data_IF_359387842930
#
_entry.id   IF_359387842930
#
_cell.length_a   1.000
_cell.length_b   1.000
_cell.length_c   1.000
_cell.angle_alpha   90.00
_cell.angle_beta   90.00
_cell.angle_gamma   90.00
#
_symmetry.space_group_name_H-M   'P 1'
#
loop_
_entity.id
_entity.type
_entity.pdbx_description
1 polymer ?
#
# COMPACT_ATOMS: atom_id res chain seq x y z
N UNK A 1 5.58 19.94 -32.41
CA UNK A 1 5.08 18.88 -32.55
C UNK A 1 4.43 19.12 -34.21
N UNK A 2 4.58 18.43 -34.94
CA UNK A 2 2.91 18.19 -36.15
C UNK A 2 1.88 17.52 -35.93
N UNK A 3 1.08 18.41 -36.27
CA UNK A 3 -0.21 17.73 -36.14
C UNK A 3 -0.35 16.06 -36.05
N UNK A 4 -0.27 15.11 -37.31
CA UNK A 4 -0.02 13.92 -37.04
C UNK A 4 0.74 13.27 -35.92
N UNK A 5 1.37 13.90 -35.79
CA UNK A 5 2.64 13.30 -34.73
C UNK A 5 1.87 13.69 -33.39
N UNK A 6 1.28 14.53 -32.64
CA UNK A 6 0.37 14.78 -31.64
C UNK A 6 -1.01 13.92 -31.93
N UNK A 7 -1.44 13.55 -33.35
CA UNK A 7 -2.49 13.13 -32.93
C UNK A 7 -2.22 11.23 -32.58
N UNK A 8 -0.99 11.04 -33.27
CA UNK A 8 -0.53 9.66 -33.28
C UNK A 8 -0.16 9.28 -32.07
N UNK A 9 0.84 10.15 -30.88
CA UNK A 9 1.21 9.74 -29.58
C UNK A 9 -0.05 9.70 -28.71
N UNK A 10 -1.30 10.77 -28.64
CA UNK A 10 -2.63 10.61 -28.07
C UNK A 10 -3.41 9.48 -28.18
N UNK A 11 -3.60 9.24 -29.81
CA UNK A 11 -4.08 7.98 -29.86
C UNK A 11 -3.47 6.89 -28.89
N UNK A 12 -1.79 6.39 -29.68
CA UNK A 12 -1.20 5.24 -29.02
C UNK A 12 -0.83 5.41 -27.45
N UNK A 13 -0.82 6.56 -26.71
CA UNK A 13 -0.43 6.44 -25.37
C UNK A 13 -2.08 5.91 -24.98
N UNK A 14 -3.15 6.80 -24.88
CA UNK A 14 -4.04 6.78 -24.99
C UNK A 14 -4.70 5.06 -24.74
N UNK A 15 -4.75 4.79 -25.99
CA UNK A 15 -5.00 3.06 -25.86
C UNK A 15 -4.16 2.20 -24.76
N UNK A 16 -2.83 2.26 -24.54
CA UNK A 16 -1.64 1.24 -24.02
C UNK A 16 -2.90 1.75 -22.94
N UNK A 17 -3.08 3.13 -22.21
CA UNK A 17 -3.59 3.07 -20.89
C UNK A 17 -5.01 2.61 -20.61
N UNK A 18 -6.00 2.49 -21.95
CA UNK A 18 -7.24 1.58 -21.90
C UNK A 18 -7.15 0.11 -21.46
N UNK A 19 -6.05 -0.20 -22.40
CA UNK A 19 -5.52 -1.52 -21.60
C UNK A 19 -5.52 -2.18 -20.67
N UNK A 20 -4.31 -1.05 -19.79
CA UNK A 20 -4.44 -1.25 -18.57
C UNK A 20 -5.05 -0.51 -17.41
N UNK A 21 -6.40 0.35 -18.19
CA UNK A 21 -7.67 0.12 -17.15
C UNK A 21 -8.45 -1.03 -17.23
N UNK A 22 -8.45 -1.54 -17.98
CA UNK A 22 -9.49 -2.52 -18.39
C UNK A 22 -8.74 -3.77 -17.35
N UNK A 23 -7.77 -4.14 -17.62
CA UNK A 23 -6.73 -4.87 -16.37
C UNK A 23 -7.20 -4.61 -15.12
N UNK A 24 -7.24 -3.35 -14.54
CA UNK A 24 -7.52 -2.59 -13.71
C UNK A 24 -8.51 -3.07 -12.86
N UNK A 25 -9.73 -2.72 -13.70
CA UNK A 25 -11.22 -3.13 -13.76
C UNK A 25 -11.69 -4.75 -13.42
N UNK A 26 -10.94 -5.76 -14.31
CA UNK A 26 -11.02 -6.99 -14.25
C UNK A 26 -10.37 -7.59 -12.69
N UNK A 27 -9.44 -7.17 -12.65
CA UNK A 27 -8.40 -7.21 -11.42
C UNK A 27 -9.08 -7.14 -10.08
N UNK A 28 -9.41 -5.83 -10.48
CA UNK A 28 -10.07 -5.08 -9.10
C UNK A 28 -11.52 -5.60 -9.01
N UNK A 29 -12.22 -5.92 -10.06
CA UNK A 29 -13.60 -6.27 -9.79
C UNK A 29 -13.62 -7.94 -9.06
N UNK A 30 -12.69 -8.90 -9.59
CA UNK A 30 -12.23 -9.68 -9.19
C UNK A 30 -11.87 -10.03 -7.38
N UNK A 31 -11.00 -9.31 -6.93
CA UNK A 31 -11.08 -8.71 -5.47
C UNK A 31 -11.76 -8.63 -4.79
N UNK A 32 -12.88 -7.57 -5.65
CA UNK A 32 -14.13 -7.33 -4.30
C UNK A 32 -15.06 -8.17 -4.96
N UNK A 33 -15.35 -8.65 -5.37
CA UNK A 33 -16.71 -9.52 -5.47
C UNK A 33 -16.38 -11.11 -5.66
N UNK A 34 -15.22 -11.34 -5.97
CA UNK A 34 -15.14 -12.71 -6.12
C UNK A 34 -14.80 -13.57 -5.08
N UNK A 35 -15.39 -13.27 -3.76
CA UNK A 35 -14.54 -14.14 -2.93
C UNK A 35 -14.05 -15.32 -2.71
N UNK A 36 -15.04 -16.22 -3.67
CA UNK A 36 -14.10 -18.06 -3.45
C UNK A 36 -13.05 -18.15 -4.29
N UNK A 37 -12.86 -17.54 -5.91
CA UNK A 37 -11.65 -16.92 -6.53
C UNK A 37 -10.78 -16.58 -5.38
N UNK A 38 -10.89 -15.23 -4.95
CA UNK A 38 -9.73 -15.26 -3.71
C UNK A 38 -9.41 -16.20 -2.84
N UNK A 39 -10.45 -16.68 -2.30
CA UNK A 39 -10.14 -17.82 -1.28
C UNK A 39 -9.23 -18.74 -1.62
N UNK A 40 -9.03 -19.28 -2.75
CA UNK A 40 -8.90 -20.64 -3.55
C UNK A 40 -7.47 -20.21 -3.73
N UNK A 41 -7.24 -18.80 -3.91
CA UNK A 41 -5.77 -18.46 -4.33
C UNK A 41 -5.09 -18.31 -2.66
N UNK A 42 -5.46 -17.14 -2.27
CA UNK A 42 -4.86 -17.33 -0.62
C UNK A 42 -4.64 -18.71 -0.08
N UNK A 43 -5.88 -19.67 -0.37
CA UNK A 43 -5.43 -20.95 0.36
C UNK A 43 -4.00 -21.34 -0.53
N UNK A 44 -4.33 -21.44 -1.40
CA UNK A 44 -2.69 -22.13 -2.05
C UNK A 44 -1.73 -21.89 -2.19
N UNK A 45 -1.56 -20.28 -1.68
CA UNK A 45 -0.48 -19.32 -1.44
C UNK A 45 0.16 -19.37 0.13
N UNK A 46 -1.47 -19.96 0.60
CA UNK A 46 -1.11 -19.92 2.49
C UNK A 46 -0.82 -21.66 2.74
N UNK A 47 -0.95 -22.25 2.11
CA UNK A 47 -0.99 -24.09 2.56
C UNK A 47 0.47 -23.97 2.78
N UNK A 48 1.91 -23.64 1.95
CA UNK A 48 2.62 -23.74 2.44
C UNK A 48 3.52 -23.27 3.55
N UNK A 49 2.76 -21.81 3.75
CA UNK A 49 3.40 -21.59 5.16
C UNK A 49 2.32 -21.83 6.71
N UNK A 50 1.49 -23.00 6.18
CA UNK A 50 1.17 -23.49 7.37
C UNK A 50 1.21 -24.69 7.74
N UNK A 51 2.73 -25.14 7.65
CA UNK A 51 2.81 -26.38 7.68
C UNK A 51 3.31 -26.67 9.09
N UNK A 52 2.16 -26.35 9.93
CA UNK A 52 1.52 -27.20 10.87
C UNK A 52 0.22 -28.04 11.31
N UNK A 53 -0.11 -28.26 12.32
CA UNK A 53 -1.69 -28.70 12.25
C UNK A 53 -2.50 -27.27 12.60
N UNK A 54 -2.56 -26.75 11.64
CA UNK A 54 -3.50 -25.14 11.64
C UNK A 54 -5.19 -26.29 11.45
N UNK A 55 -5.60 -26.19 12.89
CA UNK A 55 -6.71 -26.62 12.33
C UNK A 55 -7.68 -25.83 11.43
N UNK A 56 -8.68 -26.57 10.89
CA UNK A 56 -9.78 -26.20 9.42
C UNK A 56 -10.17 -25.32 9.72
N UNK A 57 -10.56 -25.28 10.77
CA UNK A 57 -11.12 -23.83 11.30
C UNK A 57 -10.68 -22.30 11.61
N UNK A 58 -9.39 -22.42 12.14
CA UNK A 58 -8.25 -21.23 12.42
C UNK A 58 -8.14 -20.97 10.82
N UNK A 59 -7.50 -21.91 10.12
CA UNK A 59 -7.31 -21.45 8.58
C UNK A 59 -8.17 -20.82 7.75
N UNK A 60 -9.64 -21.27 8.48
CA UNK A 60 -10.74 -20.36 7.48
C UNK A 60 -10.79 -18.84 7.99
N UNK A 61 -10.90 -18.49 9.23
CA UNK A 61 -10.94 -17.59 9.94
C UNK A 61 -9.83 -16.46 9.63
N UNK A 62 -7.98 -16.98 9.53
CA UNK A 62 -7.17 -15.85 9.20
C UNK A 62 -7.68 -15.51 7.50
N UNK A 63 -7.84 -16.52 6.59
CA UNK A 63 -8.21 -16.22 5.44
C UNK A 63 -9.14 -15.76 5.07
N UNK A 64 -10.73 -15.88 6.03
CA UNK A 64 -12.06 -14.77 6.15
C UNK A 64 -11.25 -13.64 6.26
N UNK A 65 -10.60 -13.31 7.21
CA UNK A 65 -9.91 -12.04 7.71
C UNK A 65 -9.46 -11.15 6.92
N UNK A 66 -8.57 -12.08 6.24
CA UNK A 66 -7.79 -11.73 4.92
C UNK A 66 -8.03 -11.13 4.16
N UNK A 67 -10.14 -11.53 3.55
CA UNK A 67 -10.61 -10.87 2.42
C UNK A 67 -11.18 -9.78 2.56
N UNK A 68 -11.54 -9.91 3.92
CA UNK A 68 -11.82 -8.67 4.38
C UNK A 68 -10.84 -7.51 4.41
N UNK A 69 -9.90 -8.01 4.57
CA UNK A 69 -8.91 -6.24 4.17
C UNK A 69 -8.48 -6.10 3.05
N UNK A 70 -8.65 -7.29 2.00
CA UNK A 70 -8.44 -7.13 0.84
C UNK A 70 -9.76 -6.34 0.04
N UNK A 71 -10.86 -6.57 0.55
CA UNK A 71 -11.66 -6.35 -0.51
C UNK A 71 -12.10 -4.57 -0.63
N UNK A 72 -11.44 -3.67 0.30
CA UNK A 72 -11.89 -2.41 0.01
C UNK A 72 -10.60 -2.22 -1.26
N UNK A 73 -9.50 -2.79 -1.25
CA UNK A 73 -8.55 -2.37 -2.20
C UNK A 73 -8.84 -2.65 -3.38
N UNK A 74 -9.67 -4.04 -3.41
CA UNK A 74 -10.18 -4.90 -4.74
C UNK A 74 -11.59 -3.41 -5.16
N UNK A 75 -11.71 -3.01 -4.43
CA UNK A 75 -12.86 -1.71 -5.06
C UNK A 75 -12.28 -0.85 -4.91
N UNK A 76 -11.14 -0.31 -4.68
CA UNK A 76 -10.64 0.88 -5.33
C UNK A 76 -9.72 1.04 -6.05
N UNK A 77 -8.96 -0.52 -6.67
CA UNK A 77 -8.81 -0.40 -8.02
C UNK A 77 -9.59 -0.58 -8.95
N UNK A 78 -10.57 -1.43 -8.65
CA UNK A 78 -11.76 -1.31 -9.74
C UNK A 78 -11.92 0.38 -10.14
N UNK A 79 -12.54 1.09 -8.80
CA UNK A 79 -13.27 2.69 -9.45
C UNK A 79 -12.53 2.89 -9.83
N UNK A 80 -11.02 3.17 -9.57
CA UNK A 80 -9.48 3.82 -10.16
C UNK A 80 -9.91 3.72 -11.74
N UNK A 81 -9.99 1.91 -11.86
CA UNK A 81 -9.83 2.03 -13.32
C UNK A 81 -10.57 2.46 -14.41
N UNK A 82 -12.70 2.25 -13.89
CA UNK A 82 -12.95 2.95 -14.18
C UNK A 82 -12.88 4.35 -14.47
N UNK A 83 -12.69 5.27 -13.40
CA UNK A 83 -12.05 6.71 -13.80
C UNK A 83 -11.35 6.27 -14.97
N UNK A 84 -9.91 6.08 -15.00
CA UNK A 84 -9.02 5.67 -15.76
C UNK A 84 -9.53 5.65 -17.29
N UNK A 85 -9.94 4.60 -17.06
CA UNK A 85 -11.08 3.86 -18.78
C UNK A 85 -11.94 5.50 -19.31
N UNK A 86 -12.81 6.11 -18.48
CA UNK A 86 -13.55 7.35 -19.04
C UNK A 86 -12.20 8.16 -19.57
N UNK A 87 -11.61 8.69 -18.73
CA UNK A 87 -10.38 9.68 -19.29
C UNK A 87 -9.81 9.19 -20.45
N UNK A 88 -9.61 7.62 -20.74
CA UNK A 88 -8.80 7.62 -21.88
C UNK A 88 -9.33 7.19 -23.13
N UNK A 89 -10.81 7.11 -22.86
CA UNK A 89 -11.88 7.09 -23.93
C UNK A 89 -12.09 8.35 -24.17
N UNK A 90 -12.39 9.29 -23.49
CA UNK A 90 -12.13 10.71 -24.08
C UNK A 90 -11.20 11.33 -24.75
N UNK A 91 -10.02 11.11 -23.95
CA UNK A 91 -8.91 10.92 -25.02
C UNK A 91 -8.76 10.52 -26.57
N UNK A 92 -9.03 9.59 -26.34
CA UNK A 92 -8.89 8.70 -28.10
C UNK A 92 -10.47 8.45 -28.52
N UNK A 93 -11.51 8.97 -28.39
CA UNK A 93 -12.60 9.80 -29.00
C UNK A 93 -12.50 11.46 -29.61
N UNK A 94 -12.01 11.76 -28.45
CA UNK A 94 -11.72 13.09 -29.20
C UNK A 94 -10.40 13.58 -30.33
N UNK A 95 -9.46 12.46 -29.99
CA UNK A 95 -8.56 12.44 -31.34
C UNK A 95 -9.07 11.66 -32.11
N UNK A 96 -9.50 10.70 -32.45
CA UNK A 96 -9.87 10.04 -33.24
C UNK A 96 -10.76 11.05 -34.09
N UNK A 97 -12.40 11.01 -33.43
CA UNK A 97 -13.76 11.69 -34.17
C UNK A 97 -13.30 13.48 -34.12
N UNK A 98 -12.11 13.73 -34.12
CA UNK A 98 -12.34 15.06 -34.28
C UNK A 98 -12.95 16.06 -33.29
N UNK A 99 -13.38 15.32 -32.27
CA UNK A 99 -14.66 16.34 -31.19
C UNK A 99 -14.01 17.60 -30.43
N UNK A 100 -13.94 18.67 -30.56
CA UNK A 100 -13.10 19.64 -29.85
C UNK A 100 -14.04 20.14 -28.33
N UNK A 101 -15.14 19.60 -28.07
CA UNK A 101 -15.57 19.54 -26.97
C UNK A 101 -15.06 18.43 -25.77
N UNK A 102 -14.60 17.41 -26.66
CA UNK A 102 -14.40 16.35 -25.82
C UNK A 102 -12.52 16.47 -25.19
N UNK A 103 -12.21 16.89 -26.29
CA UNK A 103 -10.34 17.03 -26.04
C UNK A 103 -10.36 18.37 -25.28
N UNK A 104 -10.96 19.27 -25.26
CA UNK A 104 -11.25 20.33 -23.95
C UNK A 104 -11.46 19.70 -22.60
N UNK A 105 -12.74 18.74 -22.42
CA UNK A 105 -12.85 18.26 -21.72
C UNK A 105 -11.85 17.43 -21.12
N UNK A 106 -10.87 16.66 -22.03
CA UNK A 106 -9.92 15.72 -21.62
C UNK A 106 -8.32 16.44 -20.96
N UNK A 107 -8.43 18.29 -21.62
CA UNK A 107 -7.49 18.54 -21.25
C UNK A 107 -7.77 19.47 -19.78
N UNK A 108 -9.21 19.71 -19.48
CA UNK A 108 -9.31 20.46 -18.48
C UNK A 108 -8.91 19.43 -17.21
N UNK A 109 -9.70 18.25 -17.25
CA UNK A 109 -9.35 17.00 -16.29
C UNK A 109 -7.90 16.80 -15.90
N UNK A 110 -7.12 16.90 -17.18
CA UNK A 110 -5.26 16.68 -16.91
C UNK A 110 -5.17 17.35 -16.51
N UNK A 111 -5.07 18.78 -16.75
CA UNK A 111 -4.59 20.46 -15.85
C UNK A 111 -5.32 19.98 -14.38
N UNK A 112 -6.01 19.71 -13.85
CA UNK A 112 -6.63 19.46 -12.52
C UNK A 112 -5.91 18.58 -11.78
N UNK A 113 -6.25 17.64 -12.42
CA UNK A 113 -4.76 16.69 -11.62
C UNK A 113 -3.42 16.22 -11.91
N UNK A 114 -2.97 17.64 -12.61
CA UNK A 114 -1.12 18.11 -12.87
C UNK A 114 -1.36 18.63 -11.22
N UNK A 115 -2.33 19.70 -11.44
CA UNK A 115 -2.27 20.76 -10.18
C UNK A 115 -2.11 19.99 -9.05
N UNK A 116 -3.43 19.16 -8.55
CA UNK A 116 -3.06 18.38 -7.72
C UNK A 116 -1.54 17.17 -7.65
N UNK A 117 -1.13 16.60 -8.15
CA UNK A 117 0.04 16.24 -8.33
C UNK A 117 1.13 16.82 -8.03
N UNK A 118 1.15 18.14 -8.64
CA UNK A 118 2.03 18.95 -7.83
C UNK A 118 2.47 19.47 -6.48
N UNK A 119 0.91 19.82 -6.15
CA UNK A 119 0.75 19.61 -4.40
C UNK A 119 1.63 18.48 -4.23
N UNK A 120 1.56 17.07 -4.26
CA UNK A 120 1.59 16.22 -3.40
C UNK A 120 2.86 15.92 -3.13
N UNK A 121 3.55 16.30 -4.82
CA UNK A 121 5.06 16.51 -4.80
C UNK A 121 5.72 17.18 -4.27
N UNK A 122 4.82 18.53 -4.22
CA UNK A 122 5.93 19.97 -3.34
C UNK A 122 5.53 19.77 -1.97
N UNK A 123 4.49 18.81 -1.64
CA UNK A 123 4.44 18.53 -0.06
C UNK A 123 5.31 18.11 0.84
N UNK A 124 5.84 16.60 -0.30
CA UNK A 124 6.38 15.45 -0.10
C UNK A 124 7.54 16.02 -0.07
N UNK A 125 8.06 16.64 -0.85
CA UNK A 125 9.68 17.46 -1.09
C UNK A 125 10.08 18.47 0.17
N UNK A 126 8.92 19.28 0.25
CA UNK A 126 9.13 20.05 1.30
C UNK A 126 8.71 19.85 2.73
N UNK A 127 8.11 18.81 3.35
CA UNK A 127 8.39 18.32 4.69
C UNK A 127 7.51 17.04 4.29
N UNK A 128 8.97 15.93 4.40
CA UNK A 128 9.03 14.46 4.69
C UNK A 128 8.77 14.22 5.68
N UNK A 129 8.93 15.03 6.89
CA UNK A 129 8.62 14.36 8.13
C UNK A 129 7.35 14.76 8.65
N UNK A 130 5.97 15.25 7.71
CA UNK A 130 4.88 14.62 7.91
C UNK A 130 4.47 12.99 7.46
N UNK A 131 5.29 12.71 6.64
CA UNK A 131 4.67 11.65 6.67
C UNK A 131 5.19 10.20 7.86
N UNK A 132 6.91 10.98 7.63
CA UNK A 132 7.60 10.03 9.07
C UNK A 132 6.81 10.37 10.47
N UNK A 133 6.84 11.53 10.94
CA UNK A 133 6.32 11.66 12.20
C UNK A 133 5.20 11.13 12.42
N UNK A 134 3.63 11.30 11.59
CA UNK A 134 3.28 10.48 11.29
C UNK A 134 2.58 8.85 11.74
N UNK A 135 3.83 8.55 10.77
CA UNK A 135 4.28 6.85 10.82
C UNK A 135 4.70 6.15 12.18
N UNK A 136 5.64 7.04 12.82
CA UNK A 136 6.20 7.26 13.65
C UNK A 136 5.41 7.38 14.98
N UNK A 137 4.36 8.26 15.17
CA UNK A 137 3.33 7.98 16.07
C UNK A 137 2.11 7.25 16.01
N UNK A 138 1.79 6.48 15.20
CA UNK A 138 0.87 5.25 14.77
C UNK A 138 1.79 4.04 15.73
N UNK A 139 3.01 3.86 14.78
CA UNK A 139 3.81 3.28 15.85
C UNK A 139 4.07 3.30 17.52
N UNK A 140 3.90 4.24 17.89
CA UNK A 140 4.16 4.57 19.16
C UNK A 140 3.11 4.61 19.59
N UNK A 141 1.46 4.88 19.33
CA UNK A 141 0.31 4.17 19.86
C UNK A 141 0.42 3.23 19.66
N UNK A 142 0.46 1.92 18.95
CA UNK A 142 0.61 0.46 18.86
C UNK A 142 1.39 0.10 19.85
N UNK A 143 2.22 0.61 20.06
CA UNK A 143 3.11 0.13 21.62
C UNK A 143 2.30 0.24 22.65
N UNK A 144 2.63 1.65 22.92
CA UNK A 144 1.35 1.83 23.86
C UNK A 144 -0.17 1.17 24.33
N UNK A 145 -0.61 0.83 23.29
CA UNK A 145 -1.85 0.77 23.50
C UNK A 145 -1.74 -1.74 23.25
N UNK A 146 -0.48 -1.98 22.93
CA UNK A 146 -0.87 -2.97 22.94
C UNK A 146 -1.04 -4.05 23.58
N UNK A 147 -1.87 -5.21 23.81
CA UNK A 147 -2.58 -5.55 24.36
C UNK A 147 -1.65 -7.23 24.89
N UNK A 148 -2.17 -7.92 24.07
CA UNK A 148 -1.87 -9.31 23.63
C UNK A 148 -1.35 -9.57 22.58
N UNK A 149 -0.38 -10.96 21.83
CA UNK A 149 -0.11 -11.61 20.71
C UNK A 149 -1.11 -12.43 20.41
N UNK A 150 -2.37 -12.77 21.30
CA UNK A 150 -3.82 -13.32 21.51
C UNK A 150 -4.85 -12.14 20.80
N UNK A 151 -4.60 -11.14 21.11
CA UNK A 151 -5.46 -10.24 21.16
C UNK A 151 -5.83 -9.97 19.72
N UNK A 152 -6.95 -9.79 19.07
CA UNK A 152 -7.99 -9.15 18.17
C UNK A 152 -7.72 -7.34 17.63
N UNK A 153 -7.11 -6.83 18.67
CA UNK A 153 -7.12 -5.65 18.27
C UNK A 153 -6.09 -4.85 17.55
N UNK A 154 -6.36 -3.87 16.99
CA UNK A 154 -5.34 -3.37 15.70
C UNK A 154 -4.16 -3.50 15.87
N UNK A 155 -3.74 -2.41 17.36
CA UNK A 155 -2.20 -2.55 17.69
C UNK A 155 -1.60 -3.47 17.97
N UNK A 156 -2.25 -4.77 18.41
CA UNK A 156 -1.15 -5.97 18.28
C UNK A 156 -1.21 -6.40 17.44
N UNK A 157 -2.22 -6.94 16.53
CA UNK A 157 -2.18 -7.10 15.29
C UNK A 157 -0.82 -6.55 14.15
N UNK A 158 -1.16 -5.34 14.19
CA UNK A 158 0.14 -5.29 13.60
C UNK A 158 1.46 -5.28 14.47
N UNK A 159 1.39 -4.88 15.23
CA UNK A 159 2.75 -5.24 16.07
C UNK A 159 3.61 -6.49 16.14
N UNK A 160 2.30 -7.59 16.07
CA UNK A 160 2.27 -9.03 15.97
C UNK A 160 3.13 -9.32 14.61
N UNK A 161 2.59 -8.97 13.86
CA UNK A 161 3.39 -8.88 12.31
C UNK A 161 4.80 -8.30 11.69
N UNK A 162 4.41 -6.75 12.35
CA UNK A 162 6.13 -5.86 12.34
C UNK A 162 7.05 -6.38 12.84
N UNK A 163 6.79 -6.64 14.44
CA UNK A 163 8.29 -6.96 14.83
C UNK A 163 8.95 -8.29 14.41
N UNK A 164 8.87 -9.35 14.15
CA UNK A 164 9.07 -10.44 13.63
C UNK A 164 9.39 -10.53 12.33
N UNK A 165 8.94 -9.27 11.18
CA UNK A 165 8.85 -9.50 10.30
C UNK A 165 10.01 -8.44 9.85
N UNK A 166 10.36 -7.76 10.83
CA UNK A 166 11.51 -6.80 10.09
C UNK A 166 12.68 -6.72 11.58
N UNK A 167 12.16 -7.53 11.71
CA UNK A 167 13.66 -8.05 13.08
C UNK A 167 13.79 -6.88 14.16
N UNK A 168 13.13 -6.42 14.73
CA UNK A 168 12.53 -5.39 16.02
C UNK A 168 11.79 -5.20 16.69
N UNK A 169 12.18 -4.77 18.11
CA UNK A 169 10.95 -4.46 19.38
C UNK A 169 10.50 -2.84 19.75
N UNK A 170 9.77 -2.91 19.86
CA UNK A 170 9.16 -1.59 20.24
C UNK A 170 9.35 -0.46 19.12
N UNK A 171 9.06 1.02 19.40
CA UNK A 171 9.49 2.55 18.26
C UNK A 171 11.17 2.11 18.69
N UNK A 172 11.54 2.51 19.37
CA UNK A 172 13.42 2.43 19.60
C UNK A 172 13.77 2.16 20.00
N UNK A 173 13.33 0.79 20.70
CA UNK A 173 13.82 -0.54 21.47
C UNK A 173 13.02 -1.26 22.32
N UNK A 174 12.96 -2.75 22.65
CA UNK A 174 11.70 -3.40 24.14
C UNK A 174 11.26 -2.47 24.91
N UNK A 175 12.27 -1.40 25.69
CA UNK A 175 11.80 -0.41 26.90
C UNK A 175 10.75 0.26 26.85
N UNK A 176 10.33 0.77 25.46
CA UNK A 176 9.23 1.32 25.09
C UNK A 176 8.13 0.40 25.58
N UNK A 177 8.20 -0.90 25.55
CA UNK A 177 6.67 -1.22 26.37
C UNK A 177 6.84 -1.46 28.09
N UNK A 178 7.68 -0.99 28.88
CA UNK A 178 7.90 -0.74 30.09
C UNK A 178 6.80 0.50 30.38
N UNK A 179 6.59 1.38 29.55
CA UNK A 179 5.75 2.34 29.69
C UNK A 179 4.35 2.08 29.18
N UNK A 180 3.82 0.96 28.59
CA UNK A 180 2.67 0.53 27.79
C UNK A 180 1.77 -0.26 29.06
N UNK A 181 0.88 0.48 29.53
CA UNK A 181 -0.17 0.03 30.61
C UNK A 181 -1.31 -1.08 29.87
N UNK A 182 -1.64 -1.22 28.94
CA UNK A 182 -2.13 -2.04 28.59
C UNK A 182 -1.93 -3.47 28.23
N UNK A 183 -0.01 -3.34 27.56
CA UNK A 183 0.19 -4.92 27.81
C UNK A 183 0.09 -5.83 29.11
N UNK A 184 -0.64 -6.51 28.69
CA UNK A 184 -1.07 -7.97 29.63
C UNK A 184 0.66 -8.63 30.11
N UNK A 185 0.95 -8.53 30.78
CA UNK A 185 2.46 -9.15 30.87
C UNK A 185 2.39 -10.80 31.43
N UNK A 186 0.74 -11.15 32.12
CA UNK A 186 0.84 -12.13 32.80
C UNK A 186 0.41 -13.51 31.75
N UNK A 187 1.90 -14.22 31.88
CA UNK A 187 1.51 -15.51 30.37
C UNK A 187 1.67 -16.73 31.21
N UNK A 188 0.84 -17.68 31.12
CA UNK A 188 0.77 -19.17 31.14
C UNK A 188 1.03 -20.17 29.88
N UNK A 189 2.31 -21.32 30.03
CA UNK A 189 2.66 -22.10 29.57
C UNK A 189 3.26 -23.05 30.09
N UNK A 190 2.58 -23.91 29.55
CA UNK A 190 2.75 -25.60 30.53
C UNK A 190 2.19 -25.32 31.78
N UNK A 191 1.82 -24.50 32.23
CA UNK A 191 1.09 -24.63 33.48
C UNK A 191 2.09 -24.21 34.41
N UNK A 192 2.92 -23.19 33.62
CA UNK A 192 3.87 -22.33 34.66
C UNK A 192 3.50 -20.71 33.93
N UNK A 193 3.23 -20.07 35.29
CA UNK A 193 3.00 -18.59 35.03
C UNK A 193 4.20 -18.06 34.96
N UNK A 194 4.39 -16.96 34.06
CA UNK A 194 5.56 -16.32 34.19
C UNK A 194 5.06 -14.42 33.85
N UNK A 195 6.15 -13.44 34.28
CA UNK A 195 5.62 -12.04 34.05
C UNK A 195 6.39 -11.71 32.39
N UNK A 196 5.85 -11.56 31.61
CA UNK A 196 6.41 -11.62 30.47
C UNK A 196 7.20 -9.93 30.68
N UNK A 197 8.67 -9.51 30.35
CA UNK A 197 9.22 -8.59 29.91
C UNK A 197 8.89 -7.51 28.85
N UNK A 198 9.05 -8.35 27.89
CA UNK A 198 8.73 -7.48 26.66
C UNK A 198 7.69 -8.71 25.48
N UNK A 199 6.80 -7.85 24.42
CA UNK A 199 6.15 -9.03 24.07
C UNK A 199 6.76 -10.24 23.35
N UNK A 200 5.72 -11.56 23.18
CA UNK A 200 7.07 -12.60 22.74
C UNK A 200 7.09 -12.23 21.30
N UNK A 201 6.62 -11.46 20.31
CA UNK A 201 6.80 -10.96 18.76
C UNK A 201 8.17 -10.57 18.94
N UNK A 202 8.55 -9.91 19.92
CA UNK A 202 10.28 -9.20 20.26
C UNK A 202 11.26 -10.70 19.69
N UNK A 203 10.29 -11.94 20.11
CA UNK A 203 11.39 -12.93 19.87
C UNK A 203 11.87 -13.41 18.61
N UNK A 204 13.13 -14.03 18.69
CA UNK A 204 13.52 -14.42 17.35
C UNK A 204 12.90 -15.83 17.04
N UNK A 205 12.57 -16.06 15.30
CA UNK A 205 12.10 -16.92 15.54
C UNK A 205 13.16 -17.73 14.61
N UNK A 206 12.95 -19.00 14.80
CA UNK A 206 13.26 -20.21 13.88
C UNK A 206 12.80 -20.74 12.62
N UNK A 207 13.07 -21.99 11.46
CA UNK A 207 12.44 -22.18 10.81
C UNK A 207 11.52 -22.65 10.50
N UNK A 208 11.03 -22.89 11.96
CA UNK A 208 9.37 -23.47 12.34
C UNK A 208 8.33 -22.26 13.29
N UNK A 209 9.12 -20.76 12.55
CA UNK A 209 8.00 -20.11 13.26
C UNK A 209 8.11 -19.95 14.84
N UNK A 210 8.88 -20.40 15.63
CA UNK A 210 8.66 -20.70 16.89
C UNK A 210 9.97 -19.73 17.59
N UNK A 211 9.57 -19.27 18.97
CA UNK A 211 10.96 -18.41 19.48
C UNK A 211 12.07 -19.25 19.96
N UNK A 212 12.66 -18.60 19.69
CA UNK A 212 14.28 -19.96 19.74
C UNK A 212 14.73 -19.63 20.57
N UNK A 213 15.62 -20.57 21.85
CA UNK A 213 15.88 -20.52 22.88
C UNK A 213 14.80 -20.66 23.92
N UNK A 214 14.83 -19.68 25.33
CA UNK A 214 14.45 -19.71 26.28
C UNK A 214 13.39 -18.33 26.17
N UNK A 215 13.37 -17.71 25.24
CA UNK A 215 12.28 -16.86 25.16
C UNK A 215 11.16 -17.22 24.56
N UNK A 216 10.11 -16.59 25.80
CA UNK A 216 10.26 -15.38 26.34
C UNK A 216 10.32 -15.01 27.74
N UNK A 217 11.16 -16.38 28.16
CA UNK A 217 11.26 -16.56 29.74
C UNK A 217 12.22 -15.32 29.90
N UNK A 218 13.19 -15.05 28.91
CA UNK A 218 14.34 -14.28 29.00
C UNK A 218 14.55 -13.77 27.88
N UNK A 219 15.22 -12.67 27.61
CA UNK A 219 15.19 -11.82 26.41
C UNK A 219 16.39 -11.67 26.22
N UNK A 220 17.65 -11.79 25.41
CA UNK A 220 18.82 -11.91 25.42
C UNK A 220 18.90 -11.07 23.84
N UNK A 221 20.41 -10.41 23.73
CA UNK A 221 20.42 -10.08 21.90
C UNK A 221 20.71 -11.37 21.33
N UNK A 222 20.97 -12.55 21.61
CA UNK A 222 20.86 -13.49 20.67
C UNK A 222 19.78 -14.43 20.20
N UNK A 223 18.93 -14.39 21.42
CA UNK A 223 17.38 -14.64 21.19
C UNK A 223 15.91 -13.89 21.17
N UNK A 224 16.62 -12.89 21.08
CA UNK A 224 15.50 -11.62 20.52
C UNK A 224 15.80 -10.26 20.16
N UNK A 225 15.13 -9.46 19.84
CA UNK A 225 15.08 -8.21 18.96
C UNK A 225 15.25 -6.80 19.40
N UNK A 226 15.03 -7.22 21.13
CA UNK A 226 15.10 -5.96 22.34
C UNK A 226 15.77 -4.97 21.74
N UNK A 227 16.80 -4.72 21.24
CA UNK A 227 17.99 -3.72 20.91
C UNK A 227 17.99 -3.02 19.82
N UNK A 228 16.62 -3.60 18.65
CA UNK A 228 16.55 -2.48 17.49
C UNK A 228 15.42 -2.62 17.69
N UNK A 229 14.96 -1.00 17.30
CA UNK A 229 13.68 -0.36 17.49
C UNK A 229 13.07 -0.35 16.13
N UNK A 230 12.00 -0.91 15.90
CA UNK A 230 11.30 -1.16 14.74
C UNK A 230 11.04 0.48 13.80
N UNK A 231 11.02 1.62 14.54
CA UNK A 231 11.31 2.97 13.71
C UNK A 231 12.77 3.06 12.88
N UNK A 232 13.72 2.73 13.45
CA UNK A 232 15.05 2.49 12.70
C UNK A 232 15.31 2.45 10.98
N UNK A 233 14.17 1.13 11.42
CA UNK A 233 14.24 -0.02 10.59
C UNK A 233 13.09 0.80 9.09
N UNK A 234 11.75 0.74 9.83
CA UNK A 234 10.57 1.47 9.04
C UNK A 234 11.11 2.59 8.46
N UNK A 235 11.93 3.14 8.88
CA UNK A 235 12.29 5.08 8.19
C UNK A 235 12.90 4.82 7.49
N UNK A 236 13.95 3.64 7.43
CA UNK A 236 15.43 3.58 6.23
C UNK A 236 14.26 2.74 5.03
N UNK A 237 13.16 1.88 5.20
CA UNK A 237 12.39 1.90 4.26
C UNK A 237 11.58 2.74 3.63
N UNK A 238 10.56 3.46 4.70
CA UNK A 238 9.77 4.54 4.21
C UNK A 238 10.89 5.59 3.48
N UNK A 239 11.47 5.86 3.40
CA UNK A 239 12.80 6.93 2.93
C UNK A 239 13.27 6.55 1.56
N UNK A 240 13.40 5.10 1.39
CA UNK A 240 13.74 4.64 0.11
C UNK A 240 12.32 4.30 -0.78
N UNK A 241 11.53 3.66 -0.32
CA UNK A 241 10.33 3.45 -1.19
C UNK A 241 9.70 5.11 -1.72
N UNK A 242 9.60 6.07 -0.61
CA UNK A 242 9.19 7.05 -0.57
C UNK A 242 10.24 7.95 -2.01
N UNK A 243 11.49 7.83 -1.76
CA UNK A 243 12.02 7.83 -3.08
C UNK A 243 11.54 7.50 -4.20
N UNK A 244 11.47 6.46 -4.34
CA UNK A 244 10.93 5.22 -5.67
C UNK A 244 9.51 5.94 -6.08
N UNK A 245 9.13 5.87 -5.24
CA UNK A 245 7.82 6.69 -5.41
C UNK A 245 7.70 8.37 -6.20
N UNK A 246 8.29 9.27 -5.68
CA UNK A 246 8.78 10.36 -6.05
C UNK A 246 9.09 10.23 -7.42
N UNK A 247 10.01 9.44 -7.08
CA UNK A 247 10.14 9.43 -9.40
C UNK A 247 9.60 8.86 -10.17
N UNK A 248 8.63 7.73 -9.43
CA UNK A 248 8.11 7.72 -10.22
C UNK A 248 6.77 9.12 -10.76
N UNK A 249 5.83 9.37 -9.65
CA UNK A 249 5.47 10.32 -9.89
C UNK A 249 5.72 11.58 -10.84
N UNK A 250 7.07 12.01 -10.32
CA UNK A 250 7.87 12.91 -11.30
C UNK A 250 8.00 12.70 -13.09
N UNK A 251 7.89 11.01 -13.37
CA UNK A 251 7.80 10.67 -14.76
C UNK A 251 6.06 10.43 -14.79
N UNK A 252 5.38 10.47 -13.90
CA UNK A 252 3.94 10.48 -15.23
C UNK A 252 3.21 12.49 -14.78
N UNK A 253 3.95 13.14 -13.81
CA UNK A 253 3.79 14.34 -14.35
C UNK A 253 4.01 14.93 -15.39
N UNK A 254 5.83 14.34 -16.02
CA UNK A 254 6.02 14.48 -17.32
C UNK A 254 5.17 14.00 -18.24
N UNK A 255 4.66 12.92 -18.60
CA UNK A 255 4.29 11.65 -19.14
C UNK A 255 2.47 12.94 -19.56
N UNK A 256 2.31 13.17 -18.79
CA UNK A 256 0.45 13.87 -18.56
C UNK A 256 0.87 15.34 -19.27
N UNK A 257 2.45 15.95 -19.03
CA UNK A 257 2.19 17.44 -19.31
C UNK A 257 2.76 17.03 -21.01
N UNK A 258 3.52 15.99 -21.74
CA UNK A 258 3.41 15.41 -22.85
C UNK A 258 2.06 15.66 -23.69
N UNK A 259 1.25 15.28 -22.71
CA UNK A 259 -0.19 14.33 -23.20
C UNK A 259 -1.19 15.77 -23.56
N UNK A 260 -1.11 16.87 -22.45
CA UNK A 260 -1.53 17.94 -22.34
C UNK A 260 -1.03 18.81 -23.74
N UNK A 261 -0.03 18.56 -23.69
CA UNK A 261 1.05 20.03 -25.09
C UNK A 261 0.59 19.38 -26.18
N UNK A 262 0.24 17.61 -26.67
CA UNK A 262 -0.15 17.25 -27.65
C UNK A 262 -2.09 17.48 -27.81
N UNK A 263 -2.41 17.54 -27.14
CA UNK A 263 -3.80 17.53 -26.91
C UNK A 263 -4.31 19.39 -27.51
N UNK A 264 -3.37 20.17 -26.44
CA UNK A 264 -3.49 21.52 -27.15
C UNK A 264 -3.00 21.71 -28.33
N UNK A 265 -2.22 21.58 -28.51
CA UNK A 265 -1.62 21.76 -30.25
C UNK A 265 -2.64 21.00 -30.93
N UNK A 266 -3.53 19.86 -30.66
CA UNK A 266 -4.63 19.44 -31.75
C UNK A 266 -6.18 20.74 -31.55
N UNK A 267 -5.92 21.43 -30.35
CA UNK A 267 -7.47 21.88 -30.45
C UNK A 267 -7.14 23.79 -30.81
N UNK A 268 -6.19 24.13 -30.84
CA UNK A 268 -5.59 25.13 -31.04
C UNK A 268 -5.63 25.21 -33.15
N UNK A 269 -4.98 23.71 -33.11
CA UNK A 269 -5.12 23.66 -35.06
C UNK A 269 -6.37 23.81 -35.68
N UNK A 270 -7.01 23.11 -34.57
CA UNK A 270 -8.60 23.07 -35.14
C UNK A 270 -9.69 24.26 -34.68
N UNK A 271 -9.05 24.97 -33.99
CA UNK A 271 -9.69 26.01 -33.69
C UNK A 271 -9.27 27.41 -34.99
N UNK A 272 -8.27 27.14 -35.37
CA UNK A 272 -8.06 28.08 -36.66
C UNK A 272 -8.82 27.65 -38.05
N UNK A 273 -8.92 26.08 -37.99
CA UNK A 273 -9.53 25.70 -39.49
C UNK A 273 -11.21 25.39 -39.09
N UNK A 274 -11.99 26.16 -37.91
CA UNK A 274 -13.46 26.64 -37.62
C UNK A 274 -13.06 28.60 -37.98
N UNK A 275 -12.68 29.11 -37.89
CA UNK A 275 -12.38 30.23 -38.73
C UNK A 275 -12.41 31.18 -40.18
N UNK A 276 -11.74 29.85 -40.86
CA UNK A 276 -12.00 29.53 -42.28
C UNK A 276 -12.87 28.73 -42.72
#
# INVERSE_FOLDING_TARGET
MCECASRCLLIVVNTIFVIVAIICCIVGGFLAWNTQVVYTLLRDYLYPSLNGPASSEQTKTAIENMIKMLTPFGLAIFIVGIILLVLCCLGLVGACLNIRCLITVYLAIHGVLLIAELLVVIIYLSKPAIITDNAKQLLTDSVNNYVSINSSDVHSSILTLIMPSLNCCGVLNGSDFDQSTSFQRDYEYNGNKFVLKYPIPCCKLDSSRKPIDNCPVDFTAQNSNINQGCWTVMETELNRYGQIVAYVCLGVIGGQVLLIIAAMVLACKREKSAQY
#
